data_IF_365528671734
#
_entry.id   IF_365528671734
#
_cell.length_a   1.000
_cell.length_b   1.000
_cell.length_c   1.000
_cell.angle_alpha   90.00
_cell.angle_beta   90.00
_cell.angle_gamma   90.00
#
_symmetry.space_group_name_H-M   'P 1'
#
loop_
_entity.id
_entity.type
_entity.pdbx_description
1 polymer ?
#
# COMPACT_ATOMS: atom_id res chain seq x y z
N UNK A 1 10.13 -4.65 14.25
CA UNK A 1 9.57 -5.60 12.87
C UNK A 1 9.61 -4.47 11.62
N UNK A 2 10.34 -4.62 10.42
CA UNK A 2 9.60 -3.61 9.78
C UNK A 2 10.15 -4.41 8.24
N UNK A 3 9.83 -3.86 6.94
CA UNK A 3 9.85 -3.92 5.42
C UNK A 3 10.64 -2.85 4.91
N UNK A 4 11.03 -3.18 4.38
CA UNK A 4 11.85 -2.35 2.57
C UNK A 4 11.04 -2.44 1.78
N UNK A 5 10.35 -1.41 1.29
CA UNK A 5 9.91 -1.05 -0.26
C UNK A 5 11.07 -0.84 -1.13
N UNK A 6 11.72 -1.33 -2.09
CA UNK A 6 12.68 -1.10 -2.75
C UNK A 6 11.76 -0.92 -4.14
N UNK A 7 11.58 0.47 -4.41
CA UNK A 7 11.33 0.89 -5.49
C UNK A 7 11.95 1.98 -6.93
N UNK A 8 11.62 1.59 -7.75
CA UNK A 8 12.68 2.59 -8.91
C UNK A 8 12.68 4.12 -8.88
N UNK A 9 11.93 4.72 -7.39
CA UNK A 9 12.12 6.48 -7.23
C UNK A 9 13.47 5.93 -5.79
N UNK A 10 13.76 4.79 -5.42
CA UNK A 10 14.49 4.45 -3.33
C UNK A 10 13.15 3.41 -2.63
N UNK A 11 14.32 3.96 -1.79
CA UNK A 11 13.72 2.86 -0.77
C UNK A 11 12.44 2.86 0.41
N UNK A 12 11.28 2.44 1.19
CA UNK A 12 10.68 3.28 1.65
C UNK A 12 10.95 1.47 2.93
N UNK A 13 11.04 2.29 3.93
CA UNK A 13 11.19 1.82 4.98
C UNK A 13 9.84 1.84 6.32
N UNK A 14 9.35 0.75 6.08
CA UNK A 14 8.07 0.73 6.82
C UNK A 14 8.07 -0.39 8.57
N UNK A 15 7.62 0.61 9.42
CA UNK A 15 7.40 -0.42 10.96
C UNK A 15 6.34 -0.61 11.14
N UNK A 16 6.00 -2.11 11.02
CA UNK A 16 4.99 -2.65 11.57
C UNK A 16 4.30 -2.68 12.77
N UNK A 17 2.79 -2.18 12.62
CA UNK A 17 1.81 -2.21 14.27
C UNK A 17 1.32 -3.66 14.59
N UNK A 18 2.36 -4.73 14.76
CA UNK A 18 2.17 -5.94 15.08
C UNK A 18 1.37 -6.63 16.14
N UNK A 19 1.35 -5.81 16.89
CA UNK A 19 0.14 -5.99 18.24
C UNK A 19 -1.39 -5.80 17.77
N UNK A 20 -1.35 -4.18 17.14
CA UNK A 20 -2.37 -3.56 16.78
C UNK A 20 -3.48 -4.26 15.62
N UNK A 21 -2.45 -4.66 14.34
CA UNK A 21 -2.84 -5.29 13.10
C UNK A 21 -2.04 -6.90 12.83
N UNK A 22 -2.53 -7.77 13.72
CA UNK A 22 -1.38 -9.19 13.64
C UNK A 22 -1.91 -9.22 12.18
N UNK A 23 -3.08 -9.43 11.81
CA UNK A 23 -3.27 -10.69 10.63
C UNK A 23 -2.71 -9.96 9.56
N UNK A 24 -3.24 -8.80 9.27
CA UNK A 24 -2.68 -7.60 8.57
C UNK A 24 -1.34 -8.21 8.11
N UNK A 25 -0.17 -7.91 9.21
CA UNK A 25 1.21 -7.88 9.45
C UNK A 25 1.47 -9.04 8.81
N UNK A 26 0.67 -10.58 8.78
CA UNK A 26 1.26 -11.39 9.17
C UNK A 26 0.84 -12.06 7.50
N UNK A 27 -0.47 -11.45 6.76
CA UNK A 27 -0.64 -11.78 5.26
C UNK A 27 0.47 -10.66 4.51
N UNK A 28 0.72 -9.39 4.83
CA UNK A 28 1.32 -9.12 4.27
C UNK A 28 2.86 -9.56 4.21
N UNK A 29 3.78 -9.72 5.30
CA UNK A 29 4.81 -10.64 5.63
C UNK A 29 5.08 -12.03 4.56
N UNK A 30 3.94 -12.34 4.56
CA UNK A 30 3.74 -13.72 3.54
C UNK A 30 3.75 -13.45 2.46
N UNK A 31 3.23 -12.26 2.19
CA UNK A 31 3.24 -12.14 0.50
C UNK A 31 4.65 -11.23 0.01
N UNK A 32 5.36 -10.47 0.91
CA UNK A 32 6.38 -9.78 0.89
C UNK A 32 7.51 -11.14 0.36
N UNK A 33 7.24 -12.24 1.48
CA UNK A 33 8.53 -13.42 1.50
C UNK A 33 8.34 -14.34 -0.03
N UNK A 34 7.19 -14.74 -0.24
CA UNK A 34 6.57 -15.20 -1.57
C UNK A 34 6.72 -14.36 -3.09
N UNK A 35 7.55 -13.31 -2.70
CA UNK A 35 7.78 -12.16 -3.67
C UNK A 35 6.62 -11.78 -5.02
N UNK A 36 5.74 -11.80 -3.96
CA UNK A 36 4.06 -11.48 -4.38
C UNK A 36 3.79 -9.81 -5.05
N UNK A 37 4.93 -9.02 -4.10
CA UNK A 37 4.73 -7.24 -4.45
C UNK A 37 5.63 -7.12 -5.53
N UNK A 38 6.85 -7.99 -5.66
CA UNK A 38 7.86 -7.79 -6.97
C UNK A 38 7.51 -7.30 -8.58
N UNK A 39 7.24 -6.16 -8.86
CA UNK A 39 7.04 -5.92 -10.13
C UNK A 39 5.76 -4.88 -10.33
N UNK A 40 5.33 -5.45 -8.71
CA UNK A 40 3.50 -4.69 -8.51
C UNK A 40 4.16 -3.14 -8.83
N UNK A 41 2.93 -2.25 -9.23
CA UNK A 41 3.55 -0.77 -8.96
C UNK A 41 2.13 -0.27 -8.35
N UNK A 42 2.56 1.36 -8.18
CA UNK A 42 1.45 2.04 -7.49
C UNK A 42 0.81 2.53 -8.76
N UNK A 43 -0.78 2.61 -8.59
CA UNK A 43 -1.37 2.25 -9.79
C UNK A 43 -2.08 3.40 -9.62
N UNK A 44 -2.38 3.78 -8.40
CA UNK A 44 -3.49 5.61 -8.13
C UNK A 44 -2.46 6.31 -7.33
N UNK A 45 -2.22 7.90 -7.69
CA UNK A 45 -1.87 8.08 -6.64
C UNK A 45 -2.57 9.56 -7.08
N UNK A 46 -3.07 9.79 -5.51
CA UNK A 46 -3.52 11.29 -5.51
C UNK A 46 -3.20 12.37 -4.63
N UNK A 47 -2.41 13.29 -4.69
CA UNK A 47 -1.77 14.42 -4.27
C UNK A 47 -2.61 15.07 -3.28
N UNK A 48 -1.87 14.60 -1.64
CA UNK A 48 -3.44 15.14 -0.46
C UNK A 48 -3.42 14.55 0.20
N UNK A 49 -3.71 12.95 -0.42
CA UNK A 49 -4.60 12.03 -0.21
C UNK A 49 -3.90 11.07 0.49
N UNK A 50 -3.10 10.05 -1.14
CA UNK A 50 -2.58 8.48 -0.67
C UNK A 50 -1.55 8.10 -2.07
N UNK A 51 -0.90 7.40 -1.89
CA UNK A 51 -0.19 6.06 -3.09
C UNK A 51 -0.82 5.01 -2.64
N UNK A 52 -1.16 4.68 -3.66
CA UNK A 52 -2.22 2.72 -3.38
C UNK A 52 -1.52 2.16 -4.06
N UNK A 53 -0.89 0.90 -3.86
CA UNK A 53 -0.04 0.02 -4.52
C UNK A 53 -0.71 -1.83 -4.28
N UNK A 54 -0.07 -2.77 -4.40
CA UNK A 54 -0.12 -3.72 -3.96
C UNK A 54 -1.48 -4.72 -5.17
N UNK A 55 -1.86 -4.48 -6.27
CA UNK A 55 -1.86 -4.87 -7.25
C UNK A 55 -1.58 -5.63 -8.04
N UNK A 56 -1.43 -7.38 -8.02
CA UNK A 56 -0.44 -7.95 -9.16
C UNK A 56 -1.07 -7.88 -10.37
N UNK A 57 -2.55 -7.51 -10.88
CA UNK A 57 -2.54 -7.06 -12.45
C UNK A 57 -1.80 -5.76 -12.55
N UNK A 58 -0.94 -5.28 -11.91
CA UNK A 58 -0.26 -3.66 -12.37
C UNK A 58 1.03 -4.31 -12.71
N UNK A 59 1.63 -5.75 -12.82
CA UNK A 59 2.60 -6.33 -13.31
C UNK A 59 2.56 -6.55 -15.00
N UNK A 60 0.90 -6.47 -15.45
CA UNK A 60 1.16 -6.70 -17.04
C UNK A 60 0.40 -5.33 -17.39
N UNK A 61 1.13 -5.07 -17.96
CA UNK A 61 0.67 -3.19 -19.01
C UNK A 61 -0.68 -3.81 -19.41
N UNK A 62 -0.83 -5.07 -20.37
CA UNK A 62 -2.16 -5.31 -21.02
C UNK A 62 -3.15 -5.43 -20.10
N UNK A 63 -3.07 -5.96 -18.86
CA UNK A 63 -4.35 -5.66 -17.70
C UNK A 63 -4.45 -4.67 -17.10
N UNK A 64 -4.01 -2.54 -18.16
CA UNK A 64 -4.01 -2.01 -17.34
C UNK A 64 -5.48 -1.17 -16.81
N UNK A 65 -6.67 -2.07 -17.97
CA UNK A 65 -7.98 -1.59 -17.97
C UNK A 65 -8.40 -2.18 -16.25
N UNK A 66 -7.70 -3.51 -15.59
CA UNK A 66 -8.05 -4.29 -14.53
C UNK A 66 -7.17 -3.90 -13.21
N UNK A 67 -6.26 -2.65 -13.12
CA UNK A 67 -5.72 -2.10 -12.27
C UNK A 67 -6.55 -1.49 -11.37
N UNK A 68 -6.40 -2.02 -9.60
CA UNK A 68 -7.25 -1.38 -8.50
C UNK A 68 -8.13 -3.10 -8.29
N UNK A 69 -8.21 -3.70 -8.91
CA UNK A 69 -9.28 -4.90 -9.12
C UNK A 69 -8.69 -5.93 -8.66
N UNK A 70 -7.33 -6.13 -8.72
CA UNK A 70 -6.45 -7.88 -8.65
C UNK A 70 -6.35 -7.81 -6.57
N UNK A 71 -5.77 -9.08 -6.84
CA UNK A 71 -5.55 -9.45 -4.89
C UNK A 71 -5.00 -11.05 -4.80
N UNK A 72 -4.84 -11.21 -3.56
CA UNK A 72 -4.20 -12.83 -3.57
C UNK A 72 -5.05 -13.46 -3.62
N UNK A 73 -6.73 -13.82 -4.41
CA UNK A 73 -7.04 -14.78 -4.27
C UNK A 73 -7.82 -15.66 -3.20
N UNK A 74 -7.77 -14.25 -1.91
CA UNK A 74 -8.76 -14.15 -0.92
C UNK A 74 -8.81 -12.94 0.00
N UNK A 75 -9.73 -13.21 1.20
CA UNK A 75 -9.94 -11.72 1.35
C UNK A 75 -9.76 -12.03 3.41
N UNK A 76 -9.83 -11.33 4.09
CA UNK A 76 -9.80 -11.49 5.29
C UNK A 76 -10.18 -10.17 6.13
N UNK A 77 -10.60 -9.99 7.39
CA UNK A 77 -11.55 -8.96 8.08
C UNK A 77 -10.13 -8.12 7.99
N UNK A 78 -11.09 -6.81 8.74
CA UNK A 78 -10.78 -5.61 9.22
C UNK A 78 -10.42 -5.92 10.56
N UNK A 79 -9.07 -5.19 10.68
CA UNK A 79 -8.91 -4.76 12.42
C UNK A 79 -8.61 -3.89 12.89
N UNK A 80 -9.74 -3.03 13.19
CA UNK A 80 -10.13 -1.54 13.52
C UNK A 80 -10.36 -1.64 15.05
N UNK A 81 -9.48 -0.66 15.34
CA UNK A 81 -9.19 -0.03 17.03
C UNK A 81 -9.48 0.97 17.18
N UNK A 82 -9.74 0.97 18.39
CA UNK A 82 -10.20 3.01 19.13
C UNK A 82 -8.41 3.76 18.56
N UNK A 83 -7.54 3.14 18.26
CA UNK A 83 -6.34 4.21 17.73
C UNK A 83 -5.90 3.86 16.56
N UNK A 84 -6.85 2.55 15.38
CA UNK A 84 -6.81 3.18 14.55
C UNK A 84 -6.66 4.72 13.53
N UNK A 85 -5.67 4.74 13.27
CA UNK A 85 -5.60 6.14 12.59
C UNK A 85 -4.41 6.13 10.83
N UNK A 86 -5.34 6.57 9.97
CA UNK A 86 -5.06 6.95 8.87
C UNK A 86 -4.15 8.46 8.73
N UNK A 87 -3.19 8.60 9.40
CA UNK A 87 -2.36 9.79 9.84
C UNK A 87 -1.78 10.02 8.76
N UNK A 88 -0.51 11.25 8.43
CA UNK A 88 0.39 11.22 7.32
C UNK A 88 1.20 10.03 7.76
N UNK A 89 1.62 9.52 6.62
CA UNK A 89 3.09 8.64 6.83
C UNK A 89 2.70 7.08 7.19
N UNK A 90 1.32 6.70 7.43
CA UNK A 90 0.79 5.54 7.80
C UNK A 90 0.59 4.79 6.64
N UNK A 91 0.93 3.61 6.49
CA UNK A 91 0.43 2.31 5.33
C UNK A 91 -0.75 1.77 5.94
N UNK A 92 -2.08 1.64 5.18
CA UNK A 92 -3.24 1.09 5.68
C UNK A 92 -3.68 0.22 4.56
N UNK A 93 -4.58 -0.85 4.49
CA UNK A 93 -4.89 -2.18 3.95
C UNK A 93 -6.08 -1.08 3.27
N UNK A 94 -6.27 -1.41 1.67
CA UNK A 94 -7.12 -0.86 1.07
C UNK A 94 -7.96 -2.05 0.55
N UNK A 95 -9.42 -1.47 0.59
CA UNK A 95 -10.74 -2.98 0.43
C UNK A 95 -11.33 -2.47 0.10
N UNK A 96 -12.60 -3.07 -0.19
CA UNK A 96 -13.97 -2.82 -1.74
C UNK A 96 -15.07 -2.71 -0.60
N UNK A 97 -14.72 -2.59 0.52
CA UNK A 97 -15.99 -2.71 2.02
C UNK A 97 -15.38 -3.49 3.26
N UNK A 98 -16.17 -3.27 4.27
CA UNK A 98 -15.97 -4.16 5.38
C UNK A 98 -15.12 -5.81 5.39
N UNK A 99 -14.64 -5.82 5.94
CA UNK A 99 -13.77 -7.31 5.85
C UNK A 99 -13.14 -7.82 4.64
N UNK A 100 -12.89 -7.31 3.42
CA UNK A 100 -12.42 -7.25 2.30
C UNK A 100 -11.09 -6.98 1.87
N UNK A 101 -10.20 -6.91 2.44
CA UNK A 101 -8.55 -6.75 3.10
C UNK A 101 -7.56 -8.22 1.84
N UNK A 102 -7.15 -7.64 1.31
CA UNK A 102 -6.50 -8.64 0.42
C UNK A 102 -4.77 -8.18 0.73
N UNK A 103 -4.64 -7.79 -0.80
CA UNK A 103 -3.03 -7.47 -0.86
C UNK A 103 -2.56 -5.76 -1.40
N UNK A 104 -3.87 -5.48 -2.03
CA UNK A 104 -3.68 -3.96 -2.01
C UNK A 104 -3.63 -2.72 -0.36
N UNK A 105 -2.62 -1.83 -0.71
CA UNK A 105 -2.76 -0.75 0.17
C UNK A 105 -2.70 0.13 -0.26
N UNK A 106 -2.26 0.90 0.79
CA UNK A 106 -1.96 2.61 0.59
C UNK A 106 -1.09 3.35 1.40
N UNK A 107 -0.27 3.74 1.40
CA UNK A 107 0.52 4.77 2.18
C UNK A 107 -0.36 6.33 2.09
N UNK A 108 -0.38 6.96 3.43
CA UNK A 108 -1.13 8.28 3.65
C UNK A 108 0.11 9.57 3.32
N UNK A 109 -0.37 10.29 2.82
CA UNK A 109 0.51 11.85 1.95
C UNK A 109 -0.07 12.65 2.89
N UNK A 110 -1.24 12.76 3.63
CA UNK A 110 -2.04 13.79 4.47
C UNK A 110 -2.62 12.68 5.63
N UNK A 111 -2.90 13.70 6.34
CA UNK A 111 -4.08 13.02 7.61
C UNK A 111 -5.86 12.52 7.07
N UNK A 112 -5.94 11.57 6.57
CA UNK A 112 -6.88 10.94 6.27
C UNK A 112 -8.02 10.24 6.97
N UNK A 113 -8.15 11.14 8.70
CA UNK A 113 -9.00 10.17 9.68
C UNK A 113 -10.42 10.12 9.49
N UNK A 114 -10.64 10.33 8.66
CA UNK A 114 -12.49 10.16 7.78
C UNK A 114 -12.25 8.27 7.37
N UNK A 115 -11.07 8.02 7.17
CA UNK A 115 -10.82 6.23 6.63
C UNK A 115 -10.57 5.88 7.81
N UNK A 116 -10.51 6.49 9.33
CA UNK A 116 -10.17 5.68 10.88
C UNK A 116 -11.26 4.48 10.77
N UNK A 117 -12.61 4.66 10.86
CA UNK A 117 -13.91 3.59 10.78
C UNK A 117 -13.61 2.30 9.57
N UNK A 118 -12.78 2.56 8.49
CA UNK A 118 -12.72 1.78 7.62
C UNK A 118 -11.72 0.94 6.85
N UNK A 119 -10.47 1.56 6.63
CA UNK A 119 -9.32 0.68 6.76
C UNK A 119 -8.04 0.45 7.99
N UNK A 120 -7.75 -0.26 8.07
CA UNK A 120 -6.58 -1.28 9.01
C UNK A 120 -5.75 -0.48 8.51
N UNK A 121 -4.68 0.29 9.96
CA UNK A 121 -3.88 0.80 9.90
C UNK A 121 -2.50 -0.06 10.35
N UNK A 122 -1.61 -0.35 9.61
CA UNK A 122 -0.79 -1.87 9.98
C UNK A 122 0.87 -1.41 10.20
N UNK A 123 0.78 -0.19 9.98
CA UNK A 123 2.60 0.41 10.09
C UNK A 123 2.28 1.56 9.81
N UNK A 124 3.77 2.16 9.79
CA UNK A 124 3.96 3.61 9.50
C UNK A 124 5.37 3.82 8.77
N UNK A 125 5.61 4.63 7.78
CA UNK A 125 6.68 4.88 7.40
C UNK A 125 8.39 5.27 8.01
N UNK A 126 8.90 4.92 8.65
CA UNK A 126 10.03 5.41 9.28
C UNK A 126 11.35 5.72 8.73
N UNK A 127 11.57 5.38 7.39
CA UNK A 127 12.68 5.99 6.45
C UNK A 127 11.74 5.88 4.91
N UNK A 128 12.15 6.99 4.16
CA UNK A 128 11.76 7.09 2.81
C UNK A 128 10.86 7.91 2.57
N UNK A 129 10.62 8.73 3.48
CA UNK A 129 9.27 9.94 2.77
C UNK A 129 9.07 10.68 1.87
N UNK A 130 10.05 10.99 1.46
CA UNK A 130 10.16 12.09 0.13
C UNK A 130 10.41 10.91 -0.98
N UNK A 131 10.73 9.94 -0.51
CA UNK A 131 10.33 8.87 -2.53
C UNK A 131 8.40 8.92 -2.10
N UNK A 132 8.35 8.44 -0.95
CA UNK A 132 6.71 8.77 -1.34
C UNK A 132 6.00 9.94 -1.19
N UNK A 133 6.59 10.97 -0.92
CA UNK A 133 6.48 12.12 -1.87
C UNK A 133 6.63 12.63 -3.15
N UNK A 134 7.90 12.04 -3.87
CA UNK A 134 7.73 11.97 -5.05
C UNK A 134 6.88 11.28 -6.04
N UNK A 135 6.89 10.23 -5.81
CA UNK A 135 5.89 9.45 -6.03
C UNK A 135 4.24 9.99 -6.47
N UNK A 136 3.84 10.61 -5.46
CA UNK A 136 3.03 11.42 -4.98
C UNK A 136 2.71 12.06 -6.39
N UNK A 137 3.93 13.02 -6.25
CA UNK A 137 4.05 14.31 -7.26
C UNK A 137 4.13 14.34 -8.82
N UNK A 138 3.62 12.65 -8.90
CA UNK A 138 4.03 12.36 -10.50
C UNK A 138 3.04 13.02 -11.31
N UNK A 139 3.48 13.17 -12.54
CA UNK A 139 1.91 13.09 -13.38
C UNK A 139 1.24 11.91 -13.40
N UNK A 140 -0.29 12.53 -13.75
CA UNK A 140 -1.10 11.31 -13.34
C UNK A 140 -2.18 11.61 -14.83
N UNK A 141 -2.68 10.49 -15.61
CA UNK A 141 -3.63 10.15 -16.60
C UNK A 141 -4.92 10.16 -15.62
N UNK A 142 -5.61 9.22 -16.67
CA UNK A 142 -6.87 8.45 -16.06
C UNK A 142 -7.01 7.74 -15.35
N UNK A 143 -7.76 7.71 -14.34
CA UNK A 143 -7.89 7.29 -13.31
C UNK A 143 -6.86 7.34 -12.34
N UNK A 144 -6.12 8.73 -11.97
CA UNK A 144 -5.41 8.91 -11.04
C UNK A 144 -3.90 8.12 -11.09
N UNK A 145 -3.91 7.41 -12.84
CA UNK A 145 -3.08 6.55 -12.33
C UNK A 145 -1.49 7.48 -13.07
N UNK A 146 -0.43 7.15 -12.50
CA UNK A 146 1.24 7.54 -12.97
C UNK A 146 1.08 7.59 -14.60
N UNK A 147 1.85 8.29 -15.02
CA UNK A 147 2.05 8.52 -16.46
C UNK A 147 3.32 7.32 -16.60
N UNK A 148 4.96 7.93 -15.87
CA UNK A 148 5.36 7.14 -15.70
C UNK A 148 5.22 5.54 -14.88
N UNK A 149 6.08 4.60 -14.71
CA UNK A 149 5.79 3.23 -13.61
C UNK A 149 6.27 3.21 -12.65
N UNK A 150 5.67 3.63 -11.19
CA UNK A 150 6.08 3.59 -9.94
C UNK A 150 6.24 2.29 -9.56
N UNK A 151 7.23 1.67 -9.70
CA UNK A 151 7.17 -0.11 -9.53
C UNK A 151 7.57 -0.12 -8.17
N UNK A 152 7.56 -0.98 -7.23
CA UNK A 152 7.82 -2.42 -6.30
C UNK A 152 8.48 -3.26 -7.07
N UNK A 153 10.33 -3.22 -6.98
CA UNK A 153 11.46 -4.08 -7.44
C UNK A 153 11.50 -4.70 -6.55
N UNK A 154 11.54 -5.03 -5.26
CA UNK A 154 11.37 -6.14 -4.01
C UNK A 154 10.99 -5.81 -3.11
N UNK A 155 10.59 -6.53 -2.19
CA UNK A 155 10.35 -6.12 -0.84
C UNK A 155 11.16 -6.99 0.50
N UNK A 156 12.10 -6.16 1.19
CA UNK A 156 12.80 -6.90 2.54
C UNK A 156 12.07 -7.07 3.63
N UNK A 157 11.90 -8.35 4.43
CA UNK A 157 11.41 -8.04 5.54
C UNK A 157 12.84 -8.24 6.57
N UNK A 158 12.37 -7.41 7.61
CA UNK A 158 13.60 -7.14 8.57
C UNK A 158 13.18 -7.65 10.11
#
# INVERSE_FOLDING_TARGET
>A
MTATLNTNQGAIVIEFFGDDAPNTVENFKKLAESGYYNGTKFHRVIPGFMVQGGDPFTKDDSLSGKWGTGGPGYTFEDEIHANNKNDIGTISMANAGPNTNGSQFFINVANNNFLDPKHTVFGKVVSGMEVVKAIETTKTGEGDKPLSPMIIESVTIQ
#
